data_IF_371753034154
#
_entry.id   IF_371753034154
#
_cell.length_a   1.000
_cell.length_b   1.000
_cell.length_c   1.000
_cell.angle_alpha   90.00
_cell.angle_beta   90.00
_cell.angle_gamma   90.00
#
_symmetry.space_group_name_H-M   'P 1'
#
loop_
_entity.id
_entity.type
_entity.pdbx_description
1 polymer ?
#
# COMPACT_ATOMS: atom_id res chain seq x y z
N UNK A 1 15.11 -18.96 -0.74
CA UNK A 1 14.35 -17.88 -1.27
C UNK A 1 13.70 -17.87 -2.54
N UNK A 2 12.11 -18.16 -3.05
CA UNK A 2 11.45 -18.03 -3.92
C UNK A 2 11.08 -16.40 -3.61
N UNK A 3 11.06 -16.05 -4.57
CA UNK A 3 10.28 -14.38 -5.16
C UNK A 3 9.60 -14.36 -6.23
N UNK A 4 8.65 -14.12 -5.88
CA UNK A 4 6.93 -14.50 -6.80
C UNK A 4 6.79 -13.14 -7.05
N UNK A 5 6.75 -12.52 -8.49
CA UNK A 5 6.12 -11.80 -9.38
C UNK A 5 4.69 -11.76 -9.81
N UNK A 6 3.70 -11.71 -9.04
CA UNK A 6 2.16 -11.35 -9.21
C UNK A 6 1.81 -10.53 -10.59
N UNK A 7 1.18 -11.19 -10.91
CA UNK A 7 0.75 -10.44 -12.45
C UNK A 7 -0.55 -9.56 -12.19
N UNK A 8 -0.47 -8.55 -11.64
CA UNK A 8 -1.19 -7.83 -11.21
C UNK A 8 -2.13 -6.74 -12.24
N UNK A 9 -1.58 -6.80 -13.33
CA UNK A 9 -1.96 -5.76 -14.47
C UNK A 9 -1.04 -4.68 -13.86
N UNK A 10 -1.48 -3.16 -13.66
CA UNK A 10 -0.71 -1.57 -13.28
C UNK A 10 -0.44 -2.14 -11.73
N UNK A 11 0.90 -1.48 -11.53
CA UNK A 11 1.65 -1.56 -10.13
C UNK A 11 2.37 -2.74 -9.71
N UNK A 12 2.74 -3.75 -8.71
CA UNK A 12 2.79 -4.33 -8.01
C UNK A 12 2.52 -5.13 -6.80
N UNK A 13 2.84 -6.60 -6.93
CA UNK A 13 2.72 -7.68 -6.08
C UNK A 13 3.69 -8.56 -5.93
N UNK A 14 4.70 -8.60 -5.05
CA UNK A 14 5.51 -9.54 -4.91
C UNK A 14 5.65 -9.91 -3.46
N UNK A 15 5.70 -11.46 -3.85
CA UNK A 15 5.50 -12.71 -2.85
C UNK A 15 7.62 -13.07 -2.25
N UNK A 16 7.76 -13.01 -1.27
CA UNK A 16 8.77 -13.55 -0.73
C UNK A 16 8.53 -14.73 0.48
N UNK A 17 9.22 -15.66 -0.40
CA UNK A 17 8.88 -17.02 0.34
C UNK A 17 10.48 -17.14 0.87
N UNK A 18 10.93 -17.29 2.34
CA UNK A 18 12.37 -17.35 2.82
C UNK A 18 12.39 -19.04 3.15
N UNK A 19 13.40 -20.00 2.75
CA UNK A 19 13.85 -20.95 3.33
C UNK A 19 13.10 -21.89 4.65
N UNK A 20 13.09 -20.22 5.96
CA UNK A 20 12.49 -20.50 6.69
C UNK A 20 11.22 -20.36 7.07
N UNK A 21 10.78 -20.46 6.19
CA UNK A 21 9.10 -20.29 6.40
C UNK A 21 8.74 -18.81 6.67
N UNK A 22 9.42 -18.00 6.41
CA UNK A 22 9.22 -16.78 6.32
C UNK A 22 8.63 -16.02 4.91
N UNK A 23 7.54 -15.46 4.81
CA UNK A 23 6.31 -15.07 4.11
C UNK A 23 6.26 -13.75 4.16
N UNK A 24 6.71 -12.98 3.36
CA UNK A 24 6.23 -11.47 2.91
C UNK A 24 5.81 -11.05 1.52
N UNK A 25 5.03 -10.26 1.65
CA UNK A 25 3.97 -9.35 0.53
C UNK A 25 4.69 -7.63 0.78
N UNK A 26 4.87 -7.76 -0.85
CA UNK A 26 5.55 -6.00 -1.06
C UNK A 26 4.28 -5.71 -2.12
N UNK A 27 3.31 -4.74 -1.68
CA UNK A 27 2.39 -4.46 -2.27
C UNK A 27 1.15 -5.37 -2.93
N UNK A 28 -0.11 -5.07 -3.46
CA UNK A 28 -0.70 -5.43 -3.26
C UNK A 28 -1.46 -5.55 -4.50
N UNK A 29 -1.25 -4.41 -5.83
CA UNK A 29 -1.82 -4.31 -6.81
C UNK A 29 -2.86 -3.43 -6.73
N UNK A 30 -3.56 -2.98 -7.82
CA UNK A 30 -5.20 -2.36 -8.17
C UNK A 30 -6.11 -3.29 -7.76
N UNK A 31 -7.27 -2.43 -6.92
CA UNK A 31 -8.65 -3.16 -6.74
C UNK A 31 -9.63 -2.83 -8.13
N UNK A 32 -9.28 -1.71 -9.44
CA UNK A 32 -10.09 -1.75 -10.05
C UNK A 32 -10.40 -2.87 -10.83
N UNK A 33 -11.58 -2.83 -11.29
CA UNK A 33 -12.57 -4.18 -11.70
C UNK A 33 -11.94 -3.99 -13.05
N UNK A 34 -11.76 -3.37 -13.96
CA UNK A 34 -11.29 -2.90 -14.68
C UNK A 34 -9.81 -3.84 -15.58
N UNK A 35 -9.12 -3.84 -14.20
CA UNK A 35 -7.80 -4.59 -14.45
C UNK A 35 -7.79 -6.15 -14.51
N UNK A 36 -8.83 -6.67 -14.44
CA UNK A 36 -9.03 -7.90 -14.47
C UNK A 36 -10.18 -8.61 -15.07
N UNK A 37 -10.68 -7.36 -15.87
CA UNK A 37 -11.44 -8.21 -16.86
C UNK A 37 -11.08 -8.88 -18.27
N UNK A 38 -11.67 -10.04 -18.68
CA UNK A 38 -11.88 -10.37 -20.12
C UNK A 38 -10.81 -11.67 -19.86
N UNK A 39 -10.28 -11.94 -20.80
CA UNK A 39 -9.10 -12.97 -20.75
C UNK A 39 -7.49 -12.30 -20.52
N UNK A 40 -7.89 -12.11 -19.08
CA UNK A 40 -6.05 -11.38 -18.62
C UNK A 40 -5.59 -12.48 -18.16
N UNK A 41 -4.23 -12.95 -18.21
CA UNK A 41 -3.35 -13.32 -17.34
C UNK A 41 -3.50 -12.69 -15.57
N UNK A 42 -4.35 -11.77 -15.50
CA UNK A 42 -3.81 -11.38 -14.32
C UNK A 42 -4.78 -11.34 -12.96
N UNK A 43 -4.36 -11.60 -12.07
CA UNK A 43 -5.14 -12.00 -10.85
C UNK A 43 -4.58 -11.36 -9.72
N UNK A 44 -5.83 -10.88 -9.20
CA UNK A 44 -5.40 -9.63 -7.46
C UNK A 44 -4.77 -10.54 -7.09
N UNK A 45 -3.92 -10.10 -5.68
CA UNK A 45 -3.07 -10.38 -5.14
C UNK A 45 -3.49 -11.61 -3.77
N UNK A 46 -4.71 -10.72 -3.33
CA UNK A 46 -5.73 -11.71 -2.62
C UNK A 46 -5.98 -13.27 -3.47
N UNK A 47 -6.42 -13.38 -4.40
CA UNK A 47 -6.90 -14.45 -5.04
C UNK A 47 -5.64 -14.82 -5.79
N UNK A 48 -4.57 -15.07 -5.90
CA UNK A 48 -3.38 -15.44 -6.01
C UNK A 48 -3.10 -16.04 -4.62
N UNK A 49 -2.83 -15.56 -3.19
CA UNK A 49 -2.42 -16.09 -2.32
C UNK A 49 -3.42 -17.14 -2.04
N UNK A 50 -4.89 -17.21 -1.85
CA UNK A 50 -5.64 -17.78 -1.49
C UNK A 50 -5.94 -19.62 -2.95
N UNK A 51 -5.28 -19.33 -3.95
CA UNK A 51 -4.79 -20.31 -5.04
C UNK A 51 -3.69 -20.75 -4.69
N UNK A 52 -2.52 -20.41 -3.76
CA UNK A 52 -1.22 -20.77 -2.89
C UNK A 52 -1.72 -21.08 -2.08
N UNK A 53 -2.86 -21.36 -1.43
CA UNK A 53 -3.31 -21.92 0.14
C UNK A 53 -1.80 -20.75 1.16
N UNK A 54 -2.07 -19.73 0.69
CA UNK A 54 -0.82 -19.11 1.62
C UNK A 54 -2.05 -18.30 2.66
N UNK A 55 -2.53 -18.53 4.19
CA UNK A 55 -3.56 -17.98 4.63
C UNK A 55 -2.73 -17.09 5.46
N UNK A 56 -0.92 -17.24 5.69
CA UNK A 56 -0.60 -16.81 6.89
C UNK A 56 0.69 -15.91 6.28
N UNK A 57 1.06 -14.47 6.09
CA UNK A 57 2.13 -13.26 5.90
C UNK A 57 2.72 -12.66 7.31
N UNK A 58 4.05 -13.49 7.19
CA UNK A 58 4.48 -12.72 8.97
C UNK A 58 5.05 -10.76 8.17
N UNK A 59 4.84 -10.70 7.17
CA UNK A 59 4.67 -9.06 6.81
C UNK A 59 4.32 -8.76 6.03
N UNK A 60 3.76 -7.42 5.51
CA UNK A 60 3.20 -6.68 4.39
C UNK A 60 3.62 -5.73 4.65
N UNK A 61 4.24 -4.99 3.28
CA UNK A 61 5.22 -4.02 3.09
C UNK A 61 4.43 -3.36 2.16
N UNK A 62 4.32 -1.66 2.09
CA UNK A 62 4.01 -0.74 1.15
C UNK A 62 4.82 -0.15 0.84
N UNK A 63 5.37 -0.48 0.13
CA UNK A 63 6.17 0.85 -0.90
C UNK A 63 5.36 2.19 -0.78
N UNK A 64 4.60 2.47 -1.15
CA UNK A 64 4.31 4.06 -1.43
C UNK A 64 2.30 3.92 -1.25
N UNK A 65 2.07 5.23 -1.31
CA UNK A 65 0.50 5.01 -1.88
C UNK A 65 -0.16 5.83 -2.99
N UNK A 66 -0.08 4.45 -3.95
CA UNK A 66 -0.58 4.77 -5.37
C UNK A 66 -1.59 3.67 -5.52
N UNK A 67 -2.66 4.01 -6.28
CA UNK A 67 -4.16 2.67 -6.27
C UNK A 67 -3.63 1.50 -6.64
N UNK A 68 -2.47 1.61 -7.49
CA UNK A 68 -2.13 0.38 -8.05
C UNK A 68 -1.13 -0.83 -6.80
N UNK A 69 -0.47 0.04 -6.07
CA UNK A 69 0.22 -1.02 -4.86
C UNK A 69 -0.49 -0.87 -4.01
N UNK A 70 -1.25 -0.16 -3.14
CA UNK A 70 -2.49 -0.45 -2.21
C UNK A 70 -3.61 -0.46 -2.21
N UNK A 71 -4.28 -0.20 -2.54
CA UNK A 71 -5.94 -0.49 -3.05
C UNK A 71 -6.26 -2.16 -2.69
N UNK A 72 -4.99 -3.03 -3.59
CA UNK A 72 -5.57 -4.59 -3.45
C UNK A 72 -5.22 -4.82 -2.10
N UNK A 73 -4.09 -4.26 -1.39
CA UNK A 73 -3.93 -4.97 -0.08
C UNK A 73 -5.28 -5.16 0.93
N UNK A 74 -5.93 -4.86 0.97
CA UNK A 74 -7.44 -4.37 1.61
C UNK A 74 -8.15 -5.75 1.52
N UNK A 75 -7.94 -6.43 0.28
CA UNK A 75 -8.93 -8.04 0.47
C UNK A 75 -7.34 -8.35 0.64
N UNK A 76 -6.43 -8.64 0.75
CA UNK A 76 -5.03 -9.54 1.17
C UNK A 76 -5.17 -9.07 2.96
N UNK A 77 -5.65 -8.26 3.35
CA UNK A 77 -5.52 -7.81 4.81
C UNK A 77 -6.59 -8.45 5.65
N UNK A 78 -8.02 -8.82 4.84
CA UNK A 78 -9.05 -9.44 5.01
C UNK A 78 -9.31 -10.79 4.96
N UNK A 79 -8.64 -11.34 4.11
CA UNK A 79 -8.68 -12.69 3.48
C UNK A 79 -7.22 -13.67 4.16
N UNK A 80 -6.33 -12.79 4.83
CA UNK A 80 -5.01 -13.35 5.18
C UNK A 80 -4.67 -13.05 6.80
N UNK A 81 -4.28 -13.83 8.23
CA UNK A 81 -3.30 -13.41 8.83
C UNK A 81 -2.05 -12.94 8.57
N UNK A 82 -2.21 -11.37 9.33
CA UNK A 82 -0.57 -10.75 8.85
C UNK A 82 -0.38 -10.43 10.36
N UNK A 83 0.96 -10.80 11.06
CA UNK A 83 2.21 -10.32 12.05
C UNK A 83 2.27 -9.19 11.84
N UNK A 84 2.87 -8.51 10.60
CA UNK A 84 3.07 -6.96 10.76
C UNK A 84 2.74 -6.67 9.62
N UNK A 85 2.61 -5.00 9.56
CA UNK A 85 2.53 -4.21 8.76
C UNK A 85 4.05 -2.98 8.64
N UNK A 86 4.41 -3.15 7.65
CA UNK A 86 5.14 -2.19 7.24
C UNK A 86 4.94 -0.86 6.46
N UNK A 87 5.07 0.44 7.01
CA UNK A 87 4.57 1.55 6.35
C UNK A 87 5.66 2.34 5.41
N UNK A 88 5.51 3.48 4.72
CA UNK A 88 6.23 4.44 4.43
C UNK A 88 5.84 5.72 4.77
N UNK A 89 4.46 5.93 5.40
CA UNK A 89 4.45 7.58 5.79
C UNK A 89 3.74 6.98 7.31
N UNK A 90 3.94 8.29 8.15
CA UNK A 90 3.15 8.25 9.63
C UNK A 90 1.81 7.90 9.88
N UNK A 91 1.73 6.93 11.07
CA UNK A 91 0.45 6.35 11.00
C UNK A 91 -0.98 7.15 11.39
N UNK A 92 -0.35 8.31 12.35
CA UNK A 92 -1.25 9.16 12.98
C UNK A 92 -2.13 10.53 12.35
N UNK A 93 -1.21 10.62 11.11
CA UNK A 93 -2.58 11.61 10.00
C UNK A 93 -3.31 10.91 9.67
N UNK A 94 -3.44 10.00 9.16
CA UNK A 94 -4.04 9.33 8.21
C UNK A 94 -5.65 8.42 9.13
N UNK A 95 -5.31 8.36 10.40
CA UNK A 95 -6.39 7.90 11.40
C UNK A 95 -7.38 8.74 11.65
N UNK A 96 -6.99 10.16 11.67
CA UNK A 96 -7.45 11.38 11.72
C UNK A 96 -8.39 11.48 11.00
N UNK A 97 -10.09 12.29 10.58
CA UNK A 97 -10.54 12.63 10.01
C UNK A 97 -11.87 11.48 9.62
N UNK A 98 -12.11 11.83 8.39
CA UNK A 98 -12.92 10.80 7.82
C UNK A 98 -12.01 10.48 5.98
N UNK A 99 -13.07 9.83 5.96
CA UNK A 99 -12.29 9.17 4.40
C UNK A 99 -12.77 10.67 3.27
N UNK A 100 -11.63 10.46 2.31
CA UNK A 100 -12.22 11.66 1.27
C UNK A 100 -12.71 11.44 0.14
N UNK A 101 -13.62 12.76 -0.03
CA UNK A 101 -14.46 12.76 -1.74
C UNK A 101 -13.73 13.28 -2.63
N UNK A 102 -13.54 12.95 -3.66
CA UNK A 102 -13.14 13.74 -4.71
C UNK A 102 -14.43 14.13 -5.51
N UNK A 103 -13.93 15.91 -6.10
CA UNK A 103 -14.74 16.69 -5.88
C UNK A 103 -15.24 15.81 -7.74
N UNK A 104 -16.39 15.94 -7.76
CA UNK A 104 -17.71 15.46 -9.45
C UNK A 104 -16.68 16.28 -10.55
N UNK A 105 -16.04 16.83 -10.53
CA UNK A 105 -15.22 17.54 -11.99
C UNK A 105 -14.10 17.51 -12.10
N UNK A 106 -13.45 16.65 -10.95
CA UNK A 106 -11.88 16.68 -10.57
C UNK A 106 -11.21 15.71 -12.01
N UNK A 107 -9.78 16.12 -11.86
CA UNK A 107 -9.43 15.43 -13.18
C UNK A 107 -9.10 13.81 -13.03
N UNK A 108 -8.78 13.24 -13.74
CA UNK A 108 -8.71 11.68 -13.66
C UNK A 108 -7.98 10.69 -12.73
N UNK A 109 -6.90 11.64 -12.51
CA UNK A 109 -5.83 11.05 -11.59
C UNK A 109 -6.25 11.60 -10.05
N UNK A 110 -7.00 12.05 -9.87
CA UNK A 110 -7.23 13.15 -8.19
C UNK A 110 -8.27 11.70 -7.97
N UNK A 111 -9.44 10.71 -7.93
CA UNK A 111 -10.13 9.90 -7.45
C UNK A 111 -9.35 8.67 -7.58
N UNK A 112 -8.05 8.57 -8.20
CA UNK A 112 -7.34 7.24 -7.71
C UNK A 112 -6.48 7.69 -6.97
N UNK A 113 -6.16 8.93 -6.60
CA UNK A 113 -5.21 9.27 -5.63
C UNK A 113 -6.14 9.42 -4.00
N UNK A 114 -7.33 9.92 -4.27
CA UNK A 114 -7.51 9.97 -3.05
C UNK A 114 -8.54 8.48 -2.61
N UNK A 115 -8.66 7.29 -3.23
CA UNK A 115 -8.36 6.02 -3.78
C UNK A 115 -7.75 5.26 -2.79
N UNK A 116 -6.42 5.40 -2.97
CA UNK A 116 -5.27 5.20 -2.12
C UNK A 116 -5.41 5.56 -1.00
N UNK A 117 -5.26 7.08 -0.57
CA UNK A 117 -5.15 7.59 0.87
C UNK A 117 -6.30 6.98 1.14
N UNK A 118 -7.64 6.86 0.98
CA UNK A 118 -8.83 6.04 1.59
C UNK A 118 -8.14 4.70 1.85
N UNK A 119 -7.78 3.60 1.01
CA UNK A 119 -7.44 2.76 1.15
C UNK A 119 -6.26 2.68 2.38
N UNK A 120 -5.09 3.21 2.01
CA UNK A 120 -4.35 3.03 2.82
C UNK A 120 -5.15 3.52 4.60
N UNK A 121 -5.73 4.09 4.78
CA UNK A 121 -6.66 4.70 5.87
C UNK A 121 -7.47 3.59 6.37
N UNK A 122 -7.71 2.52 5.20
CA UNK A 122 -8.57 1.57 6.00
C UNK A 122 -7.60 0.35 6.33
N UNK A 123 -6.85 0.40 5.88
CA UNK A 123 -5.52 -0.59 6.15
C UNK A 123 -4.94 -0.38 7.57
N UNK A 124 -4.60 1.14 8.23
CA UNK A 124 -4.01 1.30 9.39
C UNK A 124 -5.40 0.86 10.43
N UNK A 125 -6.52 1.20 9.85
CA UNK A 125 -7.55 0.99 10.84
C UNK A 125 -7.89 -0.15 10.98
N UNK A 126 -7.71 -1.12 9.91
CA UNK A 126 -7.78 -2.73 10.53
C UNK A 126 -6.64 -3.34 11.38
N UNK A 127 -5.46 -2.87 10.64
CA UNK A 127 -4.35 -3.31 11.46
C UNK A 127 -4.26 -2.92 13.10
N UNK A 128 -4.90 -1.79 13.25
CA UNK A 128 -5.64 -1.22 14.51
C UNK A 128 -6.21 -2.29 15.26
N UNK A 129 -7.37 -2.50 14.64
CA UNK A 129 -9.17 -2.99 14.77
C UNK A 129 -8.44 -4.33 15.51
N UNK A 130 -7.04 -5.20 14.70
CA UNK A 130 -6.87 -6.87 14.57
C UNK A 130 -5.53 -6.51 15.53
N UNK A 131 -5.05 -5.25 16.29
CA UNK A 131 -3.73 -5.37 16.62
C UNK A 131 -2.39 -5.79 15.79
N UNK A 132 -2.59 -5.49 15.07
CA UNK A 132 -1.17 -6.12 13.93
C UNK A 132 -0.49 -4.83 14.15
N UNK A 133 0.68 -4.78 14.48
CA UNK A 133 2.12 -4.20 14.78
C UNK A 133 2.62 -3.65 13.32
N UNK A 134 2.37 -1.73 13.28
CA UNK A 134 3.07 -0.65 12.48
C UNK A 134 4.04 -0.44 12.53
N UNK A 135 5.29 -0.83 11.67
CA UNK A 135 6.12 0.05 11.77
C UNK A 135 6.38 1.02 10.56
N UNK A 136 6.33 2.19 10.72
CA UNK A 136 6.87 3.22 9.66
C UNK A 136 8.46 3.10 9.58
N UNK A 137 8.67 3.03 7.77
CA UNK A 137 9.84 2.60 7.23
C UNK A 137 10.82 4.32 7.25
N UNK A 138 12.08 3.63 7.12
CA UNK A 138 12.99 4.83 6.73
C UNK A 138 14.17 4.27 6.19
N UNK A 139 14.26 5.49 5.32
CA UNK A 139 16.08 5.20 4.55
C UNK A 139 16.94 4.74 5.40
N UNK A 140 17.80 3.50 5.14
CA UNK A 140 19.20 3.55 5.87
C UNK A 140 18.52 2.43 6.87
N UNK A 141 17.05 2.30 7.03
CA UNK A 141 16.79 1.20 8.36
C UNK A 141 17.17 -0.43 7.27
N UNK A 142 17.36 -1.37 8.66
CA UNK A 142 17.55 -2.57 7.73
C UNK A 142 16.77 -3.35 8.47
N UNK A 143 15.63 -4.21 7.89
CA UNK A 143 14.67 -5.50 8.35
C UNK A 143 15.29 -6.92 8.19
N UNK A 144 15.20 -7.57 9.04
CA UNK A 144 15.56 -8.70 9.47
C UNK A 144 14.68 -10.17 9.03
N UNK A 145 14.63 -10.79 8.23
CA UNK A 145 13.58 -11.23 7.88
C UNK A 145 13.91 -13.17 8.27
N UNK A 146 13.60 -13.44 9.85
CA UNK A 146 14.84 -14.66 10.24
C UNK A 146 16.13 -14.30 10.03
N UNK A 147 17.04 -15.69 10.32
CA UNK A 147 18.72 -15.47 10.31
C UNK A 147 19.32 -14.86 9.47
N UNK A 148 19.09 -15.21 7.70
CA UNK A 148 19.79 -15.22 6.71
C UNK A 148 19.65 -13.99 6.19
N UNK A 149 18.48 -13.35 6.53
CA UNK A 149 17.63 -12.65 5.47
C UNK A 149 17.24 -10.93 5.71
N UNK A 150 18.55 -10.11 4.96
CA UNK A 150 18.49 -8.73 5.25
C UNK A 150 17.24 -7.64 4.26
N UNK A 151 16.48 -7.10 4.43
CA UNK A 151 16.13 -6.14 3.36
C UNK A 151 16.34 -4.68 4.03
N UNK A 152 17.24 -4.20 3.25
CA UNK A 152 17.58 -2.93 3.13
C UNK A 152 16.78 -1.97 2.88
N UNK A 153 16.32 -1.19 3.65
CA UNK A 153 15.38 0.14 2.71
C UNK A 153 16.10 1.16 2.28
N UNK A 154 15.65 1.68 1.05
CA UNK A 154 16.26 3.36 0.57
C UNK A 154 15.94 4.34 0.70
N UNK A 155 14.40 4.30 0.27
CA UNK A 155 13.44 5.37 0.51
C UNK A 155 12.50 5.15 1.23
N UNK A 156 11.47 6.03 1.73
CA UNK A 156 11.46 7.10 1.68
C UNK A 156 12.69 7.66 2.90
N UNK A 157 12.92 8.87 1.93
CA UNK A 157 14.12 10.12 2.81
C UNK A 157 12.82 10.56 4.03
N UNK A 158 13.60 11.39 4.98
CA UNK A 158 12.43 12.00 5.44
C UNK A 158 12.39 13.73 5.22
N UNK A 159 12.61 13.89 4.54
CA UNK A 159 12.68 15.24 3.57
C UNK A 159 11.59 14.78 2.50
N UNK A 160 11.48 13.20 1.45
CA UNK A 160 10.29 13.51 0.86
C UNK A 160 9.18 12.80 1.93
N UNK A 161 9.17 12.62 2.92
CA UNK A 161 8.25 12.08 3.91
C UNK A 161 7.69 13.46 4.21
N UNK A 162 8.31 14.31 4.71
CA UNK A 162 7.82 15.66 5.23
C UNK A 162 6.90 16.62 3.95
N UNK A 163 7.51 16.82 2.71
CA UNK A 163 6.99 17.51 1.51
C UNK A 163 5.63 16.35 1.19
N UNK A 164 5.25 15.12 1.73
CA UNK A 164 4.21 14.38 1.47
C UNK A 164 3.21 14.55 2.34
N UNK A 165 3.51 14.69 3.38
CA UNK A 165 2.74 15.02 4.29
C UNK A 165 2.12 16.21 4.37
N UNK A 166 2.59 17.29 4.24
CA UNK A 166 2.33 18.16 3.76
C UNK A 166 1.25 18.80 2.38
N UNK A 167 1.54 18.16 1.84
CA UNK A 167 0.32 17.64 0.76
C UNK A 167 -0.94 17.08 1.54
N UNK A 168 -0.77 15.92 2.09
CA UNK A 168 -1.54 15.13 2.45
C UNK A 168 -2.23 15.90 3.94
N UNK A 169 -1.76 17.27 4.22
CA UNK A 169 -2.43 17.93 5.11
C UNK A 169 -3.31 19.01 4.69
N UNK A 170 -2.67 19.43 3.36
CA UNK A 170 -3.58 20.41 2.74
C UNK A 170 -4.53 19.82 1.90
N UNK A 171 -4.69 18.43 1.45
CA UNK A 171 -5.98 17.77 0.71
C UNK A 171 -6.71 17.84 1.77
N UNK A 172 -6.76 17.56 3.23
CA UNK A 172 -7.90 17.73 4.56
C UNK A 172 -7.96 18.80 4.96
N UNK A 173 -7.66 20.04 4.71
CA UNK A 173 -7.71 20.82 5.18
C UNK A 173 -8.67 22.10 4.09
N UNK A 174 -8.22 21.75 3.23
CA UNK A 174 -9.26 22.40 1.55
C UNK A 174 -10.03 21.35 1.00
N UNK A 175 -11.23 21.19 2.05
CA UNK A 175 -12.38 20.17 0.90
C UNK A 175 -12.45 21.07 -0.47
N UNK A 176 -11.65 21.95 -0.33
CA UNK A 176 -12.06 23.32 -2.07
C UNK A 176 -10.85 23.49 -2.88
N UNK A 177 -9.70 22.79 -2.79
CA UNK A 177 -8.27 22.45 -3.33
C UNK A 177 -8.31 21.60 -4.39
N UNK A 178 -9.93 20.81 -4.61
CA UNK A 178 -9.34 19.49 -5.57
C UNK A 178 -10.22 20.38 -6.66
N UNK A 179 -10.61 21.33 -6.97
CA UNK A 179 -11.17 22.29 -7.91
C UNK A 179 -10.10 22.82 -9.02
N UNK A 180 -9.18 23.46 -8.15
CA UNK A 180 -8.30 24.47 -8.97
C UNK A 180 -6.89 24.67 -9.73
N UNK A 181 -6.25 23.35 -9.21
CA UNK A 181 -4.85 23.50 -10.14
C UNK A 181 -4.77 21.51 -10.58
N UNK A 182 -4.70 22.02 -11.68
CA UNK A 182 -4.24 20.37 -12.22
C UNK A 182 -2.88 20.43 -12.42
N UNK A 183 -2.80 20.13 -11.34
CA UNK A 183 -1.05 19.09 -11.32
C UNK A 183 -0.14 18.78 -9.82
N UNK A 184 -0.90 17.94 -9.31
CA UNK A 184 -0.45 16.89 -8.31
C UNK A 184 0.16 16.10 -8.92
N UNK A 185 2.07 17.09 -9.11
CA UNK A 185 2.80 16.02 -9.34
C UNK A 185 3.33 15.76 -8.20
N UNK A 186 2.66 14.14 -7.98
CA UNK A 186 3.41 13.20 -6.81
C UNK A 186 5.13 13.14 -7.57
N UNK A 187 6.09 13.27 -6.84
CA UNK A 187 7.44 13.08 -7.26
C UNK A 187 7.59 11.58 -7.37
N UNK A 188 7.42 10.95 -7.89
CA UNK A 188 8.23 9.31 -8.02
C UNK A 188 9.42 9.57 -7.29
N UNK A 189 9.45 8.97 -6.41
CA UNK A 189 10.87 8.66 -5.60
C UNK A 189 11.73 7.36 -6.41
#
# INVERSE_FOLDING_TARGET
MCVTVINVGYGDAILFQLKNGYTALLDGGSALESEFEGDSYRIRSADYLARQQIEHLNAVIISHIHEDHVCGLEAVLQQTVVDHLYVPYPVEPFLKGCELTPASNAPRSVPLYVAALNAYRRILLHAKEKGIPVTVLKAGQVLKFGIDTKMRILAPKSCVVDAYMEIVERLREDEMLIEDEGELVLCDV
#
